data_IF_206236466149
#
_entry.id   IF_206236466149
#
_cell.length_a   1.000
_cell.length_b   1.000
_cell.length_c   1.000
_cell.angle_alpha   90.00
_cell.angle_beta   90.00
_cell.angle_gamma   90.00
#
_symmetry.space_group_name_H-M   'P 1'
#
loop_
_entity.id
_entity.type
_entity.pdbx_description
1 polymer ?
#
# COMPACT_ATOMS: atom_id res chain seq x y z
N UNK A 1 20.75 -27.94 -33.19
CA UNK A 1 21.42 -27.25 -33.05
C UNK A 1 21.69 -27.72 -30.98
N UNK A 2 22.60 -28.66 -31.24
CA UNK A 2 22.67 -29.01 -29.39
C UNK A 2 23.45 -28.43 -28.52
N UNK A 3 22.69 -27.38 -28.00
CA UNK A 3 23.64 -26.74 -27.08
C UNK A 3 24.47 -27.34 -26.09
N UNK A 4 26.00 -27.02 -26.75
CA UNK A 4 27.19 -28.19 -26.13
C UNK A 4 27.31 -27.73 -24.12
N UNK A 5 26.65 -27.03 -23.27
CA UNK A 5 27.09 -26.42 -22.36
C UNK A 5 25.84 -27.25 -21.30
N UNK A 6 25.11 -27.65 -21.95
CA UNK A 6 23.57 -28.21 -20.92
C UNK A 6 22.86 -27.37 -20.15
N UNK A 7 23.50 -25.91 -20.31
CA UNK A 7 22.03 -24.89 -19.96
C UNK A 7 21.06 -24.89 -20.59
N UNK A 8 20.83 -25.27 -21.08
CA UNK A 8 19.35 -25.48 -21.84
C UNK A 8 18.73 -26.67 -21.42
N UNK A 9 19.26 -27.85 -20.79
CA UNK A 9 18.24 -28.75 -20.29
C UNK A 9 18.56 -28.53 -18.60
N UNK A 10 18.81 -27.44 -17.74
CA UNK A 10 18.37 -26.80 -16.67
C UNK A 10 17.18 -26.09 -16.72
N UNK A 11 16.81 -25.25 -17.53
CA UNK A 11 15.93 -24.36 -18.26
C UNK A 11 14.66 -25.39 -18.42
N UNK A 12 14.86 -26.68 -19.26
CA UNK A 12 13.96 -27.62 -19.77
C UNK A 12 13.53 -28.44 -18.54
N UNK A 13 13.89 -28.27 -17.58
CA UNK A 13 13.09 -28.73 -16.31
C UNK A 13 12.05 -27.77 -15.53
N UNK A 14 11.04 -28.21 -16.22
CA UNK A 14 9.89 -27.65 -15.34
C UNK A 14 9.77 -28.11 -13.91
N UNK A 15 9.14 -26.82 -13.49
CA UNK A 15 9.65 -27.19 -11.68
C UNK A 15 7.57 -26.79 -11.45
N UNK A 16 7.50 -28.06 -10.75
CA UNK A 16 6.12 -27.93 -10.07
C UNK A 16 4.72 -28.01 -11.04
N UNK A 17 5.23 -28.80 -12.32
CA UNK A 17 4.63 -28.60 -14.02
C UNK A 17 4.19 -27.50 -14.73
N UNK A 18 5.15 -26.39 -14.28
CA UNK A 18 5.43 -25.25 -14.86
C UNK A 18 6.58 -24.67 -15.28
N UNK A 19 6.67 -23.51 -15.48
CA UNK A 19 8.05 -22.95 -15.79
C UNK A 19 9.03 -23.01 -14.52
N UNK A 20 10.26 -23.23 -15.08
CA UNK A 20 11.78 -22.98 -14.04
C UNK A 20 11.72 -22.53 -12.96
N UNK A 21 11.51 -21.20 -13.17
CA UNK A 21 11.44 -20.43 -12.90
C UNK A 21 10.27 -19.45 -12.43
N UNK A 22 9.86 -19.24 -11.16
CA UNK A 22 8.77 -18.33 -10.42
C UNK A 22 8.99 -16.87 -10.15
N UNK A 23 7.92 -16.40 -10.38
CA UNK A 23 8.00 -15.01 -9.64
C UNK A 23 7.68 -14.98 -8.22
N UNK A 24 8.51 -13.37 -7.72
CA UNK A 24 8.24 -13.35 -6.39
C UNK A 24 6.91 -12.73 -6.15
N UNK A 25 6.21 -12.67 -5.04
CA UNK A 25 5.08 -11.68 -4.76
C UNK A 25 5.42 -10.90 -4.01
N UNK A 26 5.82 -9.05 -4.39
CA UNK A 26 6.29 -8.51 -3.52
C UNK A 26 5.31 -7.40 -3.10
N UNK A 27 4.14 -7.29 -3.28
CA UNK A 27 3.35 -6.63 -2.89
C UNK A 27 1.67 -7.06 -2.84
N UNK A 28 0.78 -6.99 -1.92
CA UNK A 28 -0.35 -7.73 -1.67
C UNK A 28 -1.16 -6.78 -0.87
N UNK A 29 -2.35 -6.33 -1.61
CA UNK A 29 -3.71 -5.69 -0.67
C UNK A 29 -4.64 -5.73 -1.22
N UNK A 30 -5.85 -6.40 -0.65
CA UNK A 30 -7.48 -6.24 -0.81
C UNK A 30 -7.85 -4.90 -1.24
N UNK A 31 -8.25 -4.29 -2.44
CA UNK A 31 -9.25 -3.30 -2.35
C UNK A 31 -10.14 -2.73 -1.88
N UNK A 32 -11.11 -4.19 -2.28
CA UNK A 32 -12.08 -4.03 -1.32
C UNK A 32 -13.46 -4.21 -2.93
N UNK A 33 -12.74 -3.94 -3.74
CA UNK A 33 -13.74 -3.99 -5.35
C UNK A 33 -13.04 -4.38 -6.51
N UNK A 34 -13.24 -4.88 -7.31
CA UNK A 34 -12.57 -5.45 -8.70
C UNK A 34 -11.80 -4.64 -9.37
N UNK A 35 -10.40 -4.44 -9.73
CA UNK A 35 -10.05 -3.65 -10.09
C UNK A 35 -9.89 -3.74 -11.48
N UNK A 36 -10.57 -2.79 -12.57
CA UNK A 36 -11.12 -2.62 -14.23
C UNK A 36 -9.97 -2.19 -14.94
N UNK A 37 -8.89 -1.40 -14.37
CA UNK A 37 -7.99 -0.84 -14.88
C UNK A 37 -7.03 -0.07 -13.93
N UNK A 38 -5.82 -0.49 -14.58
CA UNK A 38 -4.44 -0.16 -13.40
C UNK A 38 -3.22 -0.14 -14.67
N UNK A 39 -2.79 1.98 -14.19
CA UNK A 39 -2.37 2.71 -15.02
C UNK A 39 -1.17 3.11 -14.33
N UNK A 40 0.25 3.02 -14.91
CA UNK A 40 1.58 3.83 -13.85
C UNK A 40 1.50 5.74 -15.05
N UNK A 41 0.59 6.50 -14.15
CA UNK A 41 1.16 8.05 -14.91
C UNK A 41 0.97 8.86 -13.83
N UNK A 42 1.29 10.08 -14.25
CA UNK A 42 0.79 11.51 -13.07
C UNK A 42 -0.79 11.92 -13.28
N UNK A 43 -1.34 12.27 -12.17
CA UNK A 43 -2.63 12.80 -12.66
C UNK A 43 -2.36 14.77 -12.34
N UNK A 44 -1.65 15.09 -12.41
CA UNK A 44 -0.88 16.51 -12.54
C UNK A 44 0.07 16.56 -13.06
N UNK A 45 0.57 17.92 -14.01
CA UNK A 45 1.20 17.94 -14.44
C UNK A 45 2.61 18.45 -13.63
N UNK A 46 3.88 17.73 -13.04
CA UNK A 46 4.53 18.29 -11.79
C UNK A 46 4.67 17.22 -10.56
N UNK A 47 3.65 16.75 -10.74
CA UNK A 47 2.90 15.13 -9.94
C UNK A 47 4.22 14.25 -9.82
N UNK A 48 4.44 13.32 -9.19
CA UNK A 48 4.89 12.23 -9.50
C UNK A 48 4.28 10.98 -10.34
N UNK A 49 4.80 10.01 -10.55
CA UNK A 49 3.75 8.37 -11.09
C UNK A 49 3.64 7.65 -9.75
N UNK A 50 2.29 7.37 -10.48
CA UNK A 50 1.62 6.88 -9.20
C UNK A 50 0.72 5.46 -9.89
N UNK A 51 0.70 4.46 -9.58
CA UNK A 51 -0.33 3.53 -9.90
C UNK A 51 -1.82 3.63 -9.66
N UNK A 52 -2.69 4.32 -10.68
CA UNK A 52 -4.01 4.37 -10.40
C UNK A 52 -4.31 3.54 -11.20
N UNK A 53 -5.56 3.23 -10.17
CA UNK A 53 -6.57 2.00 -10.89
C UNK A 53 -8.08 2.84 -10.40
N UNK A 54 -8.80 2.44 -11.60
CA UNK A 54 -10.36 2.14 -11.13
C UNK A 54 -11.09 0.76 -11.28
N UNK A 55 -12.25 0.99 -10.22
CA UNK A 55 -12.87 -0.23 -9.89
C UNK A 55 -14.33 -0.38 -10.89
N UNK A 56 -14.83 -1.46 -10.52
CA UNK A 56 -16.07 -1.80 -11.36
C UNK A 56 -17.31 -0.89 -10.22
N UNK A 57 -17.17 -0.55 -9.20
CA UNK A 57 -17.83 -0.10 -8.41
C UNK A 57 -17.81 1.49 -8.54
N UNK A 58 -16.68 1.90 -9.28
CA UNK A 58 -16.76 3.53 -9.45
C UNK A 58 -15.70 4.12 -9.24
N UNK A 59 -14.68 2.79 -8.36
CA UNK A 59 -13.54 4.04 -6.82
C UNK A 59 -12.95 4.04 -8.14
N UNK A 60 -11.78 5.34 -7.98
CA UNK A 60 -10.48 5.54 -8.42
C UNK A 60 -9.70 6.38 -7.31
N UNK A 61 -8.64 5.03 -7.02
CA UNK A 61 -7.44 5.42 -6.44
C UNK A 61 -5.83 4.95 -6.63
N UNK A 62 -5.07 5.20 -5.94
CA UNK A 62 -3.76 5.23 -6.50
C UNK A 62 -3.37 4.43 -5.04
N UNK A 63 -1.98 3.58 -5.85
CA UNK A 63 -0.71 3.21 -5.06
C UNK A 63 0.82 4.15 -5.33
N UNK A 64 0.73 4.61 -4.17
CA UNK A 64 1.99 5.81 -4.50
C UNK A 64 3.74 4.97 -3.74
N UNK A 65 4.25 5.42 -4.60
CA UNK A 65 6.00 5.09 -3.86
C UNK A 65 6.02 5.71 -2.50
N UNK A 66 6.73 5.07 -1.18
CA UNK A 66 7.79 5.91 -0.54
C UNK A 66 8.75 6.32 -0.65
N UNK A 67 9.19 7.44 -0.66
CA UNK A 67 10.29 8.08 -0.65
C UNK A 67 11.76 7.18 0.14
N UNK A 68 11.53 6.89 0.87
CA UNK A 68 12.35 6.66 2.00
C UNK A 68 11.86 5.46 2.80
N UNK A 69 13.00 4.52 3.85
CA UNK A 69 11.81 3.94 4.48
C UNK A 69 11.80 4.31 5.43
N UNK A 70 11.84 5.26 6.51
CA UNK A 70 11.39 6.03 7.48
C UNK A 70 10.24 6.89 7.40
N UNK A 71 9.69 7.02 6.35
CA UNK A 71 8.57 7.23 5.65
C UNK A 71 7.36 6.37 5.65
N UNK A 72 8.12 5.07 4.93
CA UNK A 72 6.96 3.93 5.15
C UNK A 72 7.05 3.08 6.79
N UNK A 73 8.09 3.34 6.90
CA UNK A 73 8.18 3.02 8.55
C UNK A 73 6.73 4.07 9.82
N UNK A 74 6.88 5.28 9.62
CA UNK A 74 6.36 6.39 10.27
C UNK A 74 4.31 6.06 9.66
N UNK A 75 4.10 5.57 8.32
CA UNK A 75 3.05 5.88 7.93
C UNK A 75 2.48 4.10 8.08
N UNK A 76 3.69 3.04 8.15
CA UNK A 76 3.35 1.95 8.99
C UNK A 76 2.62 2.05 10.36
N UNK A 77 3.51 2.58 11.12
CA UNK A 77 3.21 2.29 12.71
C UNK A 77 1.55 3.68 12.84
N UNK A 78 1.46 4.74 12.14
CA UNK A 78 0.48 5.07 12.09
C UNK A 78 -0.76 4.56 11.47
N UNK A 79 -0.73 3.90 10.91
CA UNK A 79 -1.88 2.58 10.49
C UNK A 79 -1.70 2.16 11.63
N UNK A 80 -0.92 1.43 12.03
CA UNK A 80 -1.24 0.19 13.58
C UNK A 80 -1.89 0.90 14.67
N UNK A 81 -1.89 2.58 14.98
CA UNK A 81 -2.15 3.19 15.79
C UNK A 81 -3.69 3.60 15.16
N UNK A 82 -4.07 4.36 13.99
CA UNK A 82 -5.59 4.36 13.55
C UNK A 82 -6.28 2.95 13.47
N UNK A 83 -5.99 1.57 13.02
CA UNK A 83 -6.08 0.66 13.45
C UNK A 83 -7.23 -0.09 15.07
N UNK A 84 -6.22 0.90 16.19
CA UNK A 84 -6.93 0.79 17.34
C UNK A 84 -8.27 1.98 17.66
N UNK A 85 -7.50 2.76 17.16
CA UNK A 85 -8.16 4.46 17.76
C UNK A 85 -9.46 4.74 16.64
N UNK A 86 -9.50 4.17 16.29
CA UNK A 86 -10.18 4.16 14.59
C UNK A 86 -10.86 3.21 13.99
N UNK A 87 -11.17 2.23 14.65
CA UNK A 87 -11.64 0.91 14.23
C UNK A 87 -12.76 0.58 13.06
N UNK A 88 -12.70 -0.14 12.41
CA UNK A 88 -13.96 -0.11 11.16
C UNK A 88 -15.65 -0.73 11.56
N UNK A 89 -16.00 0.59 11.44
CA UNK A 89 -17.55 0.32 12.17
C UNK A 89 -17.97 -0.63 11.99
N UNK A 90 -18.18 -1.30 11.17
CA UNK A 90 -18.88 -3.10 10.74
C UNK A 90 -18.25 -4.11 11.70
N UNK A 91 -17.46 -3.79 12.37
CA UNK A 91 -16.47 -4.42 13.52
C UNK A 91 -15.80 -5.27 13.06
N UNK A 92 -15.36 -5.24 11.35
CA UNK A 92 -14.53 -5.88 10.74
C UNK A 92 -12.47 -5.87 11.44
N UNK A 93 -11.96 -6.84 11.33
CA UNK A 93 -10.87 -6.49 11.91
C UNK A 93 -9.83 -5.74 10.72
N UNK A 94 -9.37 -4.73 10.24
CA UNK A 94 -8.97 -3.86 9.29
C UNK A 94 -8.02 -4.97 8.35
N UNK A 95 -6.72 -5.50 9.35
CA UNK A 95 -5.82 -6.44 8.75
C UNK A 95 -6.25 -7.44 7.84
N UNK A 96 -7.67 -8.00 8.75
CA UNK A 96 -7.78 -9.31 7.79
C UNK A 96 -8.81 -8.95 6.82
N UNK A 97 -9.15 -7.27 6.71
CA UNK A 97 -10.07 -7.27 5.56
C UNK A 97 -9.00 -6.80 4.29
N UNK A 98 -7.88 -6.31 5.22
CA UNK A 98 -6.48 -6.28 3.44
C UNK A 98 -5.95 -7.22 3.18
N UNK A 99 -6.08 -8.41 4.14
CA UNK A 99 -5.17 -9.85 3.28
C UNK A 99 -6.81 -10.34 3.10
N UNK A 100 -7.94 -10.20 2.64
CA UNK A 100 -8.96 -11.38 2.60
C UNK A 100 -8.74 -12.29 1.79
N UNK A 101 -7.60 -12.29 0.79
CA UNK A 101 -7.27 -13.26 -0.12
C UNK A 101 -5.72 -13.85 0.28
N UNK A 102 -5.48 -13.20 0.64
CA UNK A 102 -4.09 -13.49 0.74
C UNK A 102 -2.86 -12.49 2.00
N UNK A 103 -2.34 -12.65 2.95
CA UNK A 103 -2.02 -11.46 3.46
C UNK A 103 -1.14 -10.73 2.60
N UNK A 104 -1.54 -9.41 3.70
CA UNK A 104 -1.29 -8.10 3.06
C UNK A 104 0.41 -8.05 2.92
N UNK A 105 1.10 -7.49 2.15
CA UNK A 105 3.02 -7.33 1.72
C UNK A 105 2.91 -5.88 1.46
N UNK A 106 3.95 -5.34 2.53
CA UNK A 106 4.79 -3.89 1.52
C UNK A 106 3.60 -3.03 0.87
N UNK A 107 2.19 -2.51 1.51
CA UNK A 107 1.42 -1.69 1.72
C UNK A 107 0.71 -1.03 2.87
N UNK A 108 0.57 0.18 3.09
CA UNK A 108 0.35 0.96 3.91
C UNK A 108 -1.22 1.43 3.50
N UNK A 109 -2.33 1.39 4.46
CA UNK A 109 -3.63 1.36 4.01
C UNK A 109 -4.02 3.59 4.20
N UNK A 110 -3.55 4.08 3.32
CA UNK A 110 -3.71 5.58 3.19
C UNK A 110 -5.22 5.75 3.91
N UNK A 111 -5.95 5.36 3.39
CA UNK A 111 -7.34 5.98 4.04
C UNK A 111 -7.53 5.38 5.31
N UNK A 112 -7.15 4.85 5.81
CA UNK A 112 -7.21 4.65 7.46
C UNK A 112 -6.35 5.42 7.75
N UNK A 113 -5.05 5.82 7.31
CA UNK A 113 -3.85 6.78 7.68
C UNK A 113 -4.86 8.14 8.24
N UNK A 114 -5.48 8.71 6.45
CA UNK A 114 -6.24 9.85 6.46
C UNK A 114 -7.27 9.83 7.68
N UNK A 115 -7.52 9.17 7.94
CA UNK A 115 -8.67 9.38 9.38
C UNK A 115 -8.14 9.85 10.84
N UNK A 116 -6.58 10.14 10.55
CA UNK A 116 -6.61 10.45 12.21
C UNK A 116 -6.51 11.91 12.26
N UNK A 117 -7.75 12.29 11.28
CA UNK A 117 -8.15 14.08 11.48
C UNK A 117 -9.25 13.97 12.04
N UNK A 118 -9.80 12.72 12.21
CA UNK A 118 -11.31 12.71 12.96
C UNK A 118 -11.10 11.85 14.37
N UNK A 119 -9.56 11.76 14.43
CA UNK A 119 -9.69 11.07 16.15
C UNK A 119 -9.58 12.12 16.96
N UNK A 120 -9.48 11.99 18.32
CA UNK A 120 -9.87 13.06 19.41
C UNK A 120 -8.66 13.81 19.82
N UNK A 121 -8.88 15.31 19.69
CA UNK A 121 -7.30 15.45 20.31
C UNK A 121 -6.25 15.57 20.42
N UNK A 122 -7.13 14.79 22.02
CA UNK A 122 -6.05 14.17 22.92
C UNK A 122 -5.45 13.02 22.58
N UNK A 123 -6.19 12.02 21.82
CA UNK A 123 -5.26 10.87 21.02
C UNK A 123 -4.47 11.06 19.66
N UNK A 124 -4.91 12.02 19.10
CA UNK A 124 -3.95 13.05 18.05
C UNK A 124 -2.59 13.45 18.52
N UNK A 125 -2.39 13.66 20.32
CA UNK A 125 -1.29 14.02 20.47
C UNK A 125 -0.70 13.02 20.88
N UNK A 126 -1.25 11.84 21.60
CA UNK A 126 -0.51 10.53 22.50
C UNK A 126 -0.25 9.57 20.82
N UNK A 127 -0.64 9.80 19.84
CA UNK A 127 -0.40 9.11 18.36
C UNK A 127 0.70 10.00 17.68
N UNK A 128 0.97 11.13 17.82
CA UNK A 128 2.09 11.93 17.68
C UNK A 128 3.15 11.66 18.47
N UNK A 129 3.28 11.70 19.85
CA UNK A 129 3.92 11.46 20.62
C UNK A 129 4.88 10.08 20.72
N UNK A 130 4.03 8.87 20.08
CA UNK A 130 4.62 7.70 19.83
C UNK A 130 5.32 7.82 18.95
N UNK A 131 4.89 8.35 17.49
CA UNK A 131 5.73 8.66 16.41
C UNK A 131 7.30 9.43 16.25
N UNK A 132 7.39 10.18 17.66
CA UNK A 132 7.80 11.24 17.78
C UNK A 132 7.58 12.34 17.36
N UNK A 133 6.85 12.87 16.52
CA UNK A 133 6.14 14.16 16.05
C UNK A 133 4.64 14.79 16.66
N UNK A 134 4.78 15.90 16.48
CA UNK A 134 3.86 16.65 16.64
C UNK A 134 2.55 16.13 15.94
N UNK A 135 1.40 16.16 16.58
CA UNK A 135 -0.30 15.42 15.92
C UNK A 135 -0.20 16.73 14.57
N UNK A 136 0.49 18.04 14.62
CA UNK A 136 0.50 18.84 13.57
C UNK A 136 1.54 18.36 12.47
N UNK A 137 2.42 18.10 12.46
CA UNK A 137 3.29 17.47 12.01
C UNK A 137 3.04 16.16 11.10
N UNK A 138 2.45 15.26 11.86
CA UNK A 138 1.73 13.69 11.08
C UNK A 138 0.93 14.22 10.58
N UNK A 139 -0.37 15.39 10.70
CA UNK A 139 -1.69 15.96 9.79
C UNK A 139 -0.58 16.61 8.61
N UNK A 140 0.39 17.48 8.32
CA UNK A 140 0.86 17.64 7.28
C UNK A 140 1.22 16.77 6.51
N UNK A 141 2.33 15.70 7.22
CA UNK A 141 2.75 14.69 6.07
C UNK A 141 1.86 14.04 5.31
N UNK A 142 0.83 13.81 5.89
CA UNK A 142 -0.34 12.74 5.47
C UNK A 142 -0.94 14.13 3.62
N UNK A 143 -0.83 15.20 3.90
CA UNK A 143 -0.90 15.81 3.23
C UNK A 143 -0.23 16.46 1.79
N UNK A 144 0.90 16.06 2.69
CA UNK A 144 2.44 16.36 1.92
C UNK A 144 2.22 15.00 0.69
N UNK A 145 1.94 13.60 1.64
CA UNK A 145 1.70 12.48 0.67
C UNK A 145 0.42 12.92 -0.24
N UNK A 146 -0.32 13.31 0.20
CA UNK A 146 -1.55 13.68 -0.87
C UNK A 146 -1.03 14.32 -2.25
N UNK A 147 -0.27 15.88 -1.78
CA UNK A 147 -0.05 16.54 -3.01
C UNK A 147 1.17 16.33 -3.84
N UNK A 148 1.71 15.27 -3.44
CA UNK A 148 2.99 14.94 -4.07
C UNK A 148 2.41 14.32 -5.31
N UNK A 149 1.38 12.87 -5.13
CA UNK A 149 0.48 12.63 -6.45
C UNK A 149 -0.75 12.82 -6.88
N UNK A 150 -1.06 13.68 -6.27
CA UNK A 150 -2.85 13.70 -6.77
C UNK A 150 -3.22 15.40 -6.16
N UNK A 151 -3.87 15.95 -5.80
CA UNK A 151 -4.89 17.47 -5.08
C UNK A 151 -5.18 17.05 -4.08
#
# INVERSE_FOLDING_TARGET
>A
MHDPTGVRALYDRGNLNGAPQKIELITQFYVGSMITTLQKTNLVPGAEDALVYTTITGAIGLFVPFVSRDEYELFQTLEMHMRVEFPPLCGRDHLAYRSFYAPIKNVVDGDMCEQFGMVEAVKQREIGENLGRKATEVAKKLEDMRTRYAF
#
